data_IF_972618771945
#
_entry.id   IF_972618771945
#
_cell.length_a   1.000
_cell.length_b   1.000
_cell.length_c   1.000
_cell.angle_alpha   90.00
_cell.angle_beta   90.00
_cell.angle_gamma   90.00
#
_symmetry.space_group_name_H-M   'P 1'
#
loop_
_entity.id
_entity.type
_entity.pdbx_description
1 polymer ?
#
# COMPACT_ATOMS: atom_id res chain seq x y z
N UNK A 1 -16.87 15.17 -28.58
CA UNK A 1 -17.69 14.06 -28.04
C UNK A 1 -16.59 12.49 -27.74
N UNK A 2 -15.60 12.29 -28.21
CA UNK A 2 -14.70 11.52 -27.22
C UNK A 2 -14.47 11.31 -25.94
N UNK A 3 -13.82 12.65 -25.33
CA UNK A 3 -13.34 12.64 -24.36
C UNK A 3 -14.25 12.36 -22.86
N UNK A 4 -16.28 12.79 -23.36
CA UNK A 4 -16.82 12.42 -22.43
C UNK A 4 -17.15 10.36 -22.04
N UNK A 5 -16.72 10.25 -23.19
CA UNK A 5 -17.05 8.70 -23.21
C UNK A 5 -15.80 8.23 -22.47
N UNK A 6 -14.71 8.17 -22.82
CA UNK A 6 -13.73 7.60 -21.94
C UNK A 6 -13.46 7.48 -20.29
N UNK A 7 -14.23 9.43 -20.30
CA UNK A 7 -14.64 9.30 -18.68
C UNK A 7 -15.25 8.12 -18.00
N UNK A 8 -16.55 8.19 -18.46
CA UNK A 8 -17.57 7.05 -18.32
C UNK A 8 -17.03 5.59 -18.47
N UNK A 9 -16.16 5.28 -19.28
CA UNK A 9 -15.51 4.30 -19.40
C UNK A 9 -14.66 3.69 -18.21
N UNK A 10 -14.26 4.91 -17.48
CA UNK A 10 -13.01 4.59 -16.84
C UNK A 10 -13.74 4.76 -15.26
N UNK A 11 -14.85 5.55 -15.11
CA UNK A 11 -15.95 5.05 -13.94
C UNK A 11 -16.57 3.94 -13.93
N UNK A 12 -16.73 3.52 -14.88
CA UNK A 12 -17.55 2.16 -15.08
C UNK A 12 -16.71 0.86 -14.52
N UNK A 13 -15.22 0.49 -15.29
CA UNK A 13 -14.05 0.44 -14.65
C UNK A 13 -13.72 0.12 -13.22
N UNK A 14 -13.75 1.17 -12.41
CA UNK A 14 -13.40 1.89 -11.16
C UNK A 14 -14.28 1.59 -10.81
N UNK A 15 -15.52 1.51 -11.06
CA UNK A 15 -16.90 1.11 -10.03
C UNK A 15 -16.37 -0.87 -9.95
N UNK A 16 -16.46 -1.56 -10.83
CA UNK A 16 -16.29 -2.79 -10.62
C UNK A 16 -15.56 -3.44 -10.49
N UNK A 17 -14.34 -2.60 -9.99
CA UNK A 17 -12.48 -2.97 -9.21
C UNK A 17 -13.19 -2.61 -7.74
N UNK A 18 -13.80 -1.72 -7.20
CA UNK A 18 -14.24 -1.22 -6.08
C UNK A 18 -15.26 -2.29 -5.03
N UNK A 19 -16.42 -3.13 -6.08
CA UNK A 19 -17.18 -4.41 -5.76
C UNK A 19 -16.20 -5.07 -5.82
N UNK A 20 -15.16 -5.52 -6.61
CA UNK A 20 -14.44 -6.95 -6.03
C UNK A 20 -13.79 -6.84 -5.16
N UNK A 21 -13.23 -5.47 -4.47
CA UNK A 21 -12.44 -5.06 -3.54
C UNK A 21 -13.57 -5.64 -2.34
N UNK A 22 -14.31 -4.79 -1.82
CA UNK A 22 -15.50 -4.76 -1.47
C UNK A 22 -16.05 -6.30 -1.10
N UNK A 23 -16.30 -7.24 -2.34
CA UNK A 23 -16.78 -8.53 -2.18
C UNK A 23 -15.40 -9.22 -1.10
N UNK A 24 -14.03 -9.15 -1.64
CA UNK A 24 -12.81 -9.52 -1.24
C UNK A 24 -12.57 -8.98 0.21
N UNK A 25 -12.84 -8.10 0.78
CA UNK A 25 -13.03 -7.83 2.47
C UNK A 25 -14.69 -8.66 2.66
N UNK A 26 -15.00 -8.69 2.07
CA UNK A 26 -16.46 -9.45 2.58
C UNK A 26 -16.23 -10.61 3.07
N UNK A 27 -15.91 -11.41 2.09
CA UNK A 27 -15.48 -12.82 2.55
C UNK A 27 -14.55 -13.05 3.50
N UNK A 28 -13.03 -12.15 2.90
CA UNK A 28 -12.44 -12.16 4.39
C UNK A 28 -12.61 -12.11 5.78
N UNK A 29 -13.93 -10.98 5.87
CA UNK A 29 -14.11 -10.33 7.45
C UNK A 29 -14.99 -11.68 8.22
N UNK A 30 -15.85 -12.83 6.98
CA UNK A 30 -16.42 -13.56 7.39
C UNK A 30 -16.00 -14.51 7.65
N UNK A 31 -14.81 -15.14 7.08
CA UNK A 31 -14.43 -16.51 6.74
C UNK A 31 -12.95 -16.25 8.58
N UNK A 32 -12.70 -14.77 8.75
CA UNK A 32 -12.37 -15.01 9.65
C UNK A 32 -12.80 -14.75 11.50
N UNK A 33 -13.83 -14.70 11.30
CA UNK A 33 -14.56 -14.35 12.09
C UNK A 33 -15.59 -15.49 12.38
N UNK A 34 -16.44 -16.50 11.56
CA UNK A 34 -17.22 -17.68 11.58
C UNK A 34 -16.60 -18.61 10.55
N UNK A 35 -15.36 -18.72 10.31
CA UNK A 35 -14.57 -19.85 9.59
C UNK A 35 -14.83 -20.04 8.44
N UNK A 36 -15.24 -21.60 8.53
CA UNK A 36 -15.05 -22.09 6.78
C UNK A 36 -16.71 -23.13 6.69
N UNK A 37 -17.36 -22.68 7.75
CA UNK A 37 -18.75 -23.62 7.97
C UNK A 37 -19.97 -23.52 7.08
N UNK A 38 -20.80 -24.30 7.04
CA UNK A 38 -22.15 -23.78 5.93
C UNK A 38 -22.33 -22.40 6.39
N UNK A 39 -23.15 -21.78 7.87
CA UNK A 39 -23.48 -20.66 7.70
C UNK A 39 -22.33 -19.47 7.00
N UNK A 40 -20.99 -19.98 7.22
CA UNK A 40 -20.41 -18.90 6.45
C UNK A 40 -20.32 -18.58 5.26
N UNK A 41 -20.65 -19.33 4.49
CA UNK A 41 -21.25 -19.16 3.18
C UNK A 41 -22.17 -18.73 2.77
N UNK A 42 -23.31 -18.51 3.25
CA UNK A 42 -24.39 -18.51 3.27
C UNK A 42 -24.79 -16.75 4.03
N UNK A 43 -23.96 -16.43 4.95
CA UNK A 43 -23.63 -15.51 5.15
C UNK A 43 -22.86 -14.27 4.10
N UNK A 44 -22.02 -15.03 3.65
CA UNK A 44 -21.18 -14.21 2.37
C UNK A 44 -22.24 -14.04 1.32
N UNK A 45 -22.95 -15.06 0.82
CA UNK A 45 -23.76 -15.26 -0.11
C UNK A 45 -24.87 -13.91 -0.37
N UNK A 46 -25.17 -13.73 1.27
CA UNK A 46 -26.86 -13.11 1.69
C UNK A 46 -25.91 -11.48 1.30
N UNK A 47 -24.90 -11.19 2.45
CA UNK A 47 -23.75 -10.27 2.19
C UNK A 47 -23.81 -9.70 1.01
N UNK A 48 -23.30 -10.76 0.26
CA UNK A 48 -22.36 -9.84 -1.50
C UNK A 48 -24.02 -9.71 -1.93
N UNK A 49 -24.59 -10.45 -1.96
CA UNK A 49 -26.11 -10.22 -2.61
C UNK A 49 -26.64 -8.56 -2.51
N UNK A 50 -26.89 -8.34 -1.23
CA UNK A 50 -27.08 -7.21 -0.37
C UNK A 50 -26.12 -5.99 -0.81
N UNK A 51 -24.67 -6.26 -0.64
CA UNK A 51 -24.22 -5.45 -0.42
C UNK A 51 -23.49 -4.85 -1.93
N UNK A 52 -23.92 -5.57 -2.75
CA UNK A 52 -23.39 -5.18 -4.23
C UNK A 52 -24.00 -5.15 -5.14
N UNK A 53 -25.58 -5.65 -4.73
CA UNK A 53 -26.80 -5.51 -6.07
C UNK A 53 -27.65 -3.91 -5.65
N UNK A 54 -28.12 -4.12 -4.14
CA UNK A 54 -29.18 -3.40 -3.62
C UNK A 54 -28.77 -1.92 -2.92
N UNK A 55 -27.95 -2.45 -1.63
CA UNK A 55 -27.08 -1.47 -1.27
C UNK A 55 -25.81 -0.56 -2.01
N UNK A 56 -25.52 -1.31 -3.04
CA UNK A 56 -24.30 -0.69 -3.53
C UNK A 56 -24.35 1.30 -3.64
N UNK A 57 -25.19 1.75 -3.77
CA UNK A 57 -25.62 3.23 -3.43
C UNK A 57 -25.31 3.65 -2.48
N UNK A 58 -25.27 3.33 -1.36
CA UNK A 58 -24.76 3.74 -0.20
C UNK A 58 -23.52 3.16 0.27
N UNK A 59 -23.35 2.06 0.06
CA UNK A 59 -22.17 0.93 1.06
C UNK A 59 -20.70 1.34 0.11
N UNK A 60 -20.83 1.47 -1.38
CA UNK A 60 -19.87 1.82 -2.32
C UNK A 60 -18.88 3.34 -1.98
N UNK A 61 -19.58 4.37 -1.68
CA UNK A 61 -18.95 6.05 -1.18
C UNK A 61 -18.78 5.57 0.33
N UNK A 62 -19.31 4.65 1.10
CA UNK A 62 -19.17 4.55 2.56
C UNK A 62 -17.70 3.80 2.59
N UNK A 63 -17.39 2.71 1.48
CA UNK A 63 -15.85 2.07 1.95
C UNK A 63 -15.05 3.48 1.25
N UNK A 64 -15.35 3.88 0.27
CA UNK A 64 -14.10 4.85 -0.38
C UNK A 64 -14.02 5.63 0.37
N UNK A 65 -15.04 6.09 1.58
CA UNK A 65 -14.63 6.85 3.08
C UNK A 65 -13.90 6.61 3.78
N UNK A 66 -14.04 5.01 3.77
CA UNK A 66 -13.24 4.42 5.18
C UNK A 66 -11.87 4.06 4.57
N UNK A 67 -11.64 3.95 2.97
CA UNK A 67 -10.44 4.00 2.59
C UNK A 67 -9.46 5.01 2.34
N UNK A 68 -10.52 6.20 2.54
CA UNK A 68 -9.52 7.08 2.52
C UNK A 68 -8.95 7.82 3.75
N UNK A 69 -9.95 7.75 4.71
CA UNK A 69 -9.28 7.72 6.42
C UNK A 69 -8.52 6.35 6.43
N UNK A 70 -8.35 5.36 6.88
CA UNK A 70 -7.23 4.65 6.33
C UNK A 70 -6.34 4.60 5.44
N UNK A 71 -6.14 4.89 5.08
CA UNK A 71 -4.83 5.35 4.19
C UNK A 71 -4.52 6.85 3.92
N UNK A 72 -5.20 7.39 5.04
CA UNK A 72 -5.00 8.93 5.59
C UNK A 72 -4.36 8.50 7.02
N UNK A 73 -5.23 8.02 8.01
CA UNK A 73 -4.58 7.67 8.89
C UNK A 73 -3.02 6.56 9.17
N UNK A 74 -2.88 5.79 8.05
CA UNK A 74 -2.10 4.91 7.59
C UNK A 74 -0.55 6.10 7.52
N UNK A 75 -0.80 6.99 5.94
CA UNK A 75 0.05 8.06 5.62
C UNK A 75 0.49 8.55 7.13
N UNK A 76 -0.30 9.26 8.00
CA UNK A 76 0.20 10.36 8.99
C UNK A 76 0.95 9.13 10.47
N UNK A 77 0.60 7.99 10.66
CA UNK A 77 1.55 7.28 11.19
C UNK A 77 2.69 7.04 10.59
N UNK A 78 2.52 6.13 9.00
CA UNK A 78 4.22 6.76 8.56
C UNK A 78 5.05 7.69 8.96
N UNK A 79 4.22 8.28 8.51
CA UNK A 79 5.21 10.09 8.65
C UNK A 79 5.83 10.30 10.42
N UNK A 80 5.28 9.95 11.31
CA UNK A 80 5.40 9.62 12.23
C UNK A 80 6.47 9.04 12.92
N UNK A 81 6.52 7.64 12.26
CA UNK A 81 7.36 6.71 12.55
C UNK A 81 8.65 7.36 11.96
N UNK A 82 8.92 7.67 10.19
CA UNK A 82 9.83 8.25 9.41
C UNK A 82 10.39 9.63 9.83
N UNK A 83 9.15 10.56 10.02
CA UNK A 83 10.26 11.62 10.85
C UNK A 83 10.81 11.57 12.23
N UNK A 84 9.61 10.44 13.30
CA UNK A 84 10.50 10.62 14.35
C UNK A 84 11.75 9.92 14.46
N UNK A 85 12.14 8.94 13.50
CA UNK A 85 13.15 8.41 13.29
C UNK A 85 14.31 9.37 12.43
N UNK A 86 14.07 10.85 12.20
CA UNK A 86 15.12 11.59 11.89
C UNK A 86 16.47 12.49 13.31
N UNK A 87 16.18 11.63 14.15
CA UNK A 87 16.89 12.15 15.40
C UNK A 87 18.57 11.84 14.60
N UNK A 88 19.71 12.57 14.61
CA UNK A 88 20.82 11.90 14.69
C UNK A 88 21.30 10.98 14.77
N UNK A 89 22.01 9.90 14.08
CA UNK A 89 22.26 8.67 14.39
C UNK A 89 22.70 8.63 15.07
N UNK A 90 22.40 7.30 16.19
CA UNK A 90 22.45 6.35 16.83
C UNK A 90 23.52 6.35 16.77
N UNK A 91 24.89 6.23 17.42
CA UNK A 91 26.46 5.99 17.30
C UNK A 91 26.38 4.67 16.93
N UNK A 92 27.11 3.94 15.61
CA UNK A 92 26.92 3.04 15.12
C UNK A 92 27.24 1.91 15.85
N UNK A 93 26.05 1.03 16.34
CA UNK A 93 26.10 -0.59 16.94
C UNK A 93 26.23 -1.56 15.84
N UNK A 94 27.50 -2.01 15.94
CA UNK A 94 27.93 -3.02 14.79
C UNK A 94 26.39 -4.12 14.74
N UNK A 95 26.12 -4.21 13.73
CA UNK A 95 25.52 -5.55 13.33
C UNK A 95 23.69 -5.99 13.46
N UNK A 96 23.11 -4.99 12.90
CA UNK A 96 21.55 -4.70 12.08
C UNK A 96 22.35 -4.15 10.76
N UNK A 97 22.22 -5.39 10.13
CA UNK A 97 21.91 -4.97 8.56
C UNK A 97 20.57 -4.78 8.09
N UNK A 98 19.97 -3.78 8.10
CA UNK A 98 18.57 -3.54 7.57
C UNK A 98 18.44 -3.69 6.22
N UNK A 99 17.53 -5.03 5.86
CA UNK A 99 17.37 -5.51 4.64
C UNK A 99 17.03 -4.17 3.11
N UNK A 100 16.47 -3.15 3.68
CA UNK A 100 16.84 -2.18 2.61
C UNK A 100 17.31 -1.52 2.34
N UNK A 101 18.07 -1.81 1.81
CA UNK A 101 19.73 -1.47 1.16
C UNK A 101 18.81 0.46 0.72
N UNK A 102 18.89 1.84 1.41
CA UNK A 102 18.39 2.73 0.60
C UNK A 102 19.11 3.19 -0.41
N UNK A 103 18.56 3.81 -1.45
CA UNK A 103 19.63 4.32 -2.63
C UNK A 103 20.74 5.27 -2.34
N UNK A 104 20.57 6.00 -0.46
CA UNK A 104 21.87 6.68 0.10
C UNK A 104 22.94 5.69 0.03
N UNK A 105 22.62 4.67 0.28
CA UNK A 105 23.87 3.62 0.77
C UNK A 105 24.82 3.29 -0.84
N UNK A 106 23.76 3.02 -1.51
CA UNK A 106 23.93 3.24 -2.78
C UNK A 106 25.30 4.06 -3.63
N UNK A 107 24.80 5.57 -3.23
CA UNK A 107 25.08 6.33 -3.61
C UNK A 107 26.95 6.50 -3.24
N UNK A 108 26.58 6.31 -1.49
CA UNK A 108 27.78 6.76 -0.97
C UNK A 108 28.94 5.46 -1.00
N UNK A 109 28.38 4.00 -1.48
CA UNK A 109 29.97 2.93 -2.39
C UNK A 109 29.87 3.52 -3.34
N UNK A 110 29.10 4.36 -4.18
CA UNK A 110 29.98 4.41 -5.57
C UNK A 110 30.58 5.36 -5.51
N UNK A 111 30.79 6.44 -4.36
CA UNK A 111 31.34 7.19 -4.51
C UNK A 111 32.56 7.25 -3.80
N UNK A 112 32.73 6.29 -2.63
CA UNK A 112 33.73 5.62 -2.55
C UNK A 112 34.77 4.54 -3.17
N UNK A 113 33.74 3.99 -3.77
CA UNK A 113 34.51 3.38 -5.30
C UNK A 113 35.14 4.27 -6.40
N UNK A 114 34.72 5.75 -6.35
CA UNK A 114 34.78 6.29 -7.85
C UNK A 114 36.36 6.98 -6.96
N UNK A 115 36.11 7.62 -5.65
CA UNK A 115 37.74 7.88 -5.25
C UNK A 115 38.74 7.14 -4.97
N UNK A 116 38.49 5.69 -4.69
CA UNK A 116 39.49 4.95 -4.58
C UNK A 116 40.20 4.86 -5.74
N UNK A 117 39.46 4.48 -7.26
CA UNK A 117 39.61 4.46 -8.53
C UNK A 117 40.78 5.64 -8.70
N UNK A 118 40.91 7.47 -8.64
CA UNK A 118 40.90 8.62 -8.95
C UNK A 118 42.31 8.36 -8.05
N UNK A 119 42.40 7.97 -7.12
CA UNK A 119 43.55 7.71 -6.06
C UNK A 119 44.39 6.65 -6.43
N UNK A 120 44.34 5.74 -7.09
CA UNK A 120 45.22 4.89 -7.62
C UNK A 120 45.48 5.18 -9.11
N UNK A 121 44.91 6.31 -9.77
CA UNK A 121 45.45 6.83 -10.79
C UNK A 121 46.50 7.86 -10.71
N UNK A 122 46.02 8.19 -9.81
CA UNK A 122 47.61 9.77 -8.99
C UNK A 122 48.91 8.82 -8.54
N UNK A 123 48.33 7.90 -7.88
CA UNK A 123 50.28 6.94 -7.27
C UNK A 123 50.80 6.69 -8.72
N UNK A 124 50.05 6.19 -9.70
CA UNK A 124 50.86 5.71 -11.07
C UNK A 124 51.32 6.60 -11.73
N UNK A 125 51.37 8.08 -11.52
CA UNK A 125 52.15 9.08 -11.86
C UNK A 125 53.53 9.28 -11.77
#
# INVERSE_FOLDING_TARGET
MAPLLFIFDLFSDMNLILKIFVFMTLVSWVKNHLGSGALSWILIAGLTYFVLFDGWAIFGPIYILYMLLMFGISGIIIDFFFIGAGGPPPAPEEGMESPVSSGVDIQKRMQEHAAHNTAARMMRR
#
